data_IF_657105757746
#
_entry.id   IF_657105757746
#
_cell.length_a   1.000
_cell.length_b   1.000
_cell.length_c   1.000
_cell.angle_alpha   90.00
_cell.angle_beta   90.00
_cell.angle_gamma   90.00
#
_symmetry.space_group_name_H-M   'P 1'
#
loop_
_entity.id
_entity.type
_entity.pdbx_description
1 polymer ?
#
# COMPACT_ATOMS: atom_id res chain seq x y z
N UNK A 1 7.82 3.82 7.84
CA UNK A 1 8.73 3.15 7.94
C UNK A 1 9.90 3.39 8.88
N UNK A 2 10.17 2.81 10.26
CA UNK A 2 11.08 3.18 11.30
C UNK A 2 12.20 2.61 11.56
N UNK A 3 11.63 0.91 11.24
CA UNK A 3 13.22 0.20 11.02
C UNK A 3 12.67 -1.05 9.68
N UNK A 4 14.22 -0.90 9.15
CA UNK A 4 14.38 -2.06 8.28
C UNK A 4 16.11 -1.98 8.23
N UNK A 5 16.32 -3.79 8.61
CA UNK A 5 17.37 -4.24 8.38
C UNK A 5 17.26 -5.83 8.80
N UNK A 6 18.35 -6.26 8.47
CA UNK A 6 18.23 -8.13 8.46
C UNK A 6 16.96 -8.83 8.83
N UNK A 7 16.07 -9.01 7.56
CA UNK A 7 14.60 -9.42 7.44
C UNK A 7 13.80 -8.91 8.78
N UNK A 8 14.12 -8.07 9.44
CA UNK A 8 13.04 -6.79 10.34
C UNK A 8 12.62 -5.67 9.87
N UNK A 9 11.28 -5.67 9.60
CA UNK A 9 11.17 -4.26 9.57
C UNK A 9 10.02 -4.05 10.61
N UNK A 10 9.88 -2.91 10.61
CA UNK A 10 8.33 -2.50 11.15
C UNK A 10 8.46 -0.83 10.79
N UNK A 11 6.96 -0.84 11.19
CA UNK A 11 6.73 0.38 11.03
C UNK A 11 5.07 1.45 11.52
N UNK A 12 4.99 2.34 11.25
CA UNK A 12 3.17 2.95 11.42
C UNK A 12 2.60 3.44 10.03
N UNK A 13 1.38 2.68 10.02
CA UNK A 13 0.48 3.37 9.23
C UNK A 13 -0.41 4.63 9.65
N UNK A 14 -0.59 5.77 9.03
CA UNK A 14 -1.32 6.85 8.96
C UNK A 14 -2.59 6.74 8.23
N UNK A 15 -3.70 7.07 8.77
CA UNK A 15 -5.20 6.83 7.74
C UNK A 15 -6.01 7.82 8.72
N UNK A 16 -6.93 8.80 7.98
CA UNK A 16 -7.91 9.80 8.00
C UNK A 16 -8.80 9.70 9.35
N UNK A 17 -9.21 8.13 9.42
CA UNK A 17 -10.08 7.89 10.30
C UNK A 17 -9.75 6.93 12.33
N UNK A 18 -8.34 7.30 11.94
CA UNK A 18 -7.52 7.30 13.13
C UNK A 18 -6.77 8.44 13.86
N UNK A 19 -6.67 8.71 15.13
CA UNK A 19 -5.55 9.41 15.84
C UNK A 19 -4.30 8.83 15.62
N UNK A 20 -4.42 7.55 16.13
CA UNK A 20 -3.25 6.77 16.89
C UNK A 20 -2.81 5.83 15.54
N UNK A 21 -1.72 5.47 15.15
CA UNK A 21 -0.71 4.94 14.23
C UNK A 21 -1.29 3.34 14.40
N UNK A 22 -1.29 2.77 13.23
CA UNK A 22 -1.35 1.17 13.02
C UNK A 22 0.29 0.96 13.56
N UNK A 23 0.64 0.52 14.05
CA UNK A 23 2.07 -0.35 14.27
C UNK A 23 2.24 -1.62 13.56
N UNK A 24 3.07 -1.55 12.65
CA UNK A 24 3.14 -3.08 12.14
C UNK A 24 4.57 -3.44 12.02
N UNK A 25 4.72 -5.03 12.47
CA UNK A 25 6.06 -5.79 12.14
C UNK A 25 6.56 -6.20 11.10
N UNK A 26 5.73 -5.54 9.65
CA UNK A 26 6.17 -6.40 8.48
C UNK A 26 5.43 -5.53 7.35
N UNK A 27 6.06 -5.71 6.19
CA UNK A 27 5.17 -5.14 5.04
C UNK A 27 3.53 -6.34 4.49
N UNK A 28 4.26 -7.58 4.69
CA UNK A 28 2.90 -7.99 4.82
C UNK A 28 1.52 -7.90 5.44
N UNK A 29 1.92 -7.89 6.99
CA UNK A 29 1.15 -6.99 7.83
C UNK A 29 0.58 -5.65 7.47
N UNK A 30 1.54 -4.64 6.83
CA UNK A 30 1.26 -3.69 6.39
C UNK A 30 0.14 -3.79 5.19
N UNK A 31 0.07 -4.69 4.24
CA UNK A 31 -0.95 -4.94 3.01
C UNK A 31 -2.15 -5.27 3.67
N UNK A 32 -1.92 -6.40 4.52
CA UNK A 32 -3.31 -7.04 5.46
C UNK A 32 -4.04 -5.85 6.16
N UNK A 33 -3.58 -5.07 6.30
CA UNK A 33 -3.95 -3.93 7.44
C UNK A 33 -4.65 -2.73 6.45
N UNK A 34 -4.08 -2.26 5.34
CA UNK A 34 -4.63 -1.46 4.19
C UNK A 34 -5.62 -2.36 3.46
N UNK A 35 -5.72 -3.51 3.23
CA UNK A 35 -7.14 -3.89 2.79
C UNK A 35 -8.21 -4.01 3.35
N UNK A 36 -7.90 -4.29 4.73
CA UNK A 36 -8.75 -4.49 5.82
C UNK A 36 -9.39 -3.18 6.21
N UNK A 37 -8.82 -1.97 5.89
CA UNK A 37 -9.04 -0.97 5.78
C UNK A 37 -9.56 -0.56 4.95
N UNK A 38 -9.56 -0.46 3.86
CA UNK A 38 -10.34 -0.62 2.30
C UNK A 38 -11.65 -1.37 2.31
N UNK A 39 -11.93 -2.81 3.29
CA UNK A 39 -13.08 -3.30 3.28
C UNK A 39 -13.79 -2.54 4.24
N UNK A 40 -13.51 -2.37 4.98
CA UNK A 40 -14.54 -1.73 6.14
C UNK A 40 -14.67 0.05 5.76
N UNK A 41 -14.20 0.66 5.46
CA UNK A 41 -14.09 2.48 4.79
C UNK A 41 -15.57 2.02 3.62
N UNK A 42 -15.21 0.92 2.98
CA UNK A 42 -16.22 0.47 1.48
C UNK A 42 -15.40 1.35 0.42
N UNK A 43 -14.25 2.08 0.32
CA UNK A 43 -13.83 2.54 -0.73
C UNK A 43 -12.01 2.59 -1.03
N UNK A 44 -11.66 1.98 -1.59
CA UNK A 44 -12.33 2.12 -3.36
C UNK A 44 -12.78 0.70 -3.19
N UNK A 45 -14.01 0.75 -4.13
CA UNK A 45 -14.83 -0.71 -4.05
C UNK A 45 -14.05 -1.95 -4.97
N UNK A 46 -14.12 -3.30 -4.26
CA UNK A 46 -13.09 -4.08 -4.84
C UNK A 46 -13.94 -4.38 -6.21
N UNK A 47 -13.39 -4.17 -7.36
CA UNK A 47 -13.67 -4.70 -8.56
C UNK A 47 -14.02 -6.53 -8.72
N UNK A 48 -13.36 -6.98 -8.03
CA UNK A 48 -13.42 -8.48 -8.03
C UNK A 48 -14.26 -9.19 -6.94
N UNK A 49 -15.10 -9.59 -6.20
CA UNK A 49 -15.98 -10.60 -5.15
C UNK A 49 -14.91 -11.20 -4.57
N UNK A 50 -14.11 -11.12 -3.48
CA UNK A 50 -12.93 -12.11 -3.23
C UNK A 50 -13.83 -13.05 -2.88
N UNK A 51 -13.39 -14.83 -3.54
CA UNK A 51 -14.28 -15.86 -3.55
C UNK A 51 -13.05 -16.67 -2.59
N UNK A 52 -12.99 -16.33 -1.32
CA UNK A 52 -12.17 -17.05 -0.10
C UNK A 52 -13.35 -18.52 0.09
N UNK A 53 -12.32 -18.75 0.45
CA UNK A 53 -12.63 -20.52 0.34
C UNK A 53 -13.14 -20.35 2.30
N UNK A 54 -12.37 -19.49 3.23
CA UNK A 54 -13.07 -19.39 4.47
C UNK A 54 -13.88 -18.23 4.60
N UNK A 55 -15.20 -18.43 4.50
CA UNK A 55 -16.29 -16.91 4.83
C UNK A 55 -15.51 -16.00 5.69
N UNK A 56 -15.12 -15.03 5.40
CA UNK A 56 -15.15 -14.06 6.55
C UNK A 56 -16.68 -13.23 6.89
N UNK A 57 -16.99 -13.03 8.08
CA UNK A 57 -18.15 -12.08 8.52
C UNK A 57 -18.02 -11.15 7.62
N UNK A 58 -19.30 -10.74 6.79
CA UNK A 58 -19.01 -9.47 5.88
C UNK A 58 -18.95 -8.24 7.22
N UNK A 59 -17.72 -7.55 7.38
CA UNK A 59 -17.30 -6.73 8.59
C UNK A 59 -18.19 -5.29 8.20
N UNK A 60 -19.42 -4.87 9.24
CA UNK A 60 -19.96 -4.23 9.02
C UNK A 60 -19.47 -2.81 8.98
N UNK A 61 -20.07 -2.14 7.84
CA UNK A 61 -19.15 -1.01 6.90
C UNK A 61 -19.69 0.11 8.26
N UNK A 62 -18.41 0.46 8.90
CA UNK A 62 -18.24 1.53 10.04
C UNK A 62 -18.91 2.92 9.26
N UNK A 63 -19.46 3.79 9.65
CA UNK A 63 -19.30 5.30 9.20
C UNK A 63 -17.93 5.73 10.01
N UNK A 64 -17.19 5.86 9.21
CA UNK A 64 -16.13 6.58 9.54
C UNK A 64 -16.20 7.52 9.52
N UNK A 65 -16.13 8.34 10.81
CA UNK A 65 -15.78 9.90 10.47
C UNK A 65 -14.49 10.20 10.03
N UNK A 66 -14.04 11.26 9.34
CA UNK A 66 -12.39 11.93 9.49
C UNK A 66 -12.44 12.65 10.57
N UNK A 67 -10.74 12.11 11.25
CA UNK A 67 -10.84 12.46 12.76
C UNK A 67 -9.37 13.53 11.90
N UNK A 68 -8.37 13.32 11.23
CA UNK A 68 -7.31 14.15 10.90
C UNK A 68 -7.42 14.82 9.98
N UNK A 69 -6.65 16.11 9.59
CA UNK A 69 -6.76 16.78 8.37
C UNK A 69 -5.42 16.07 7.37
N UNK A 70 -5.67 16.51 6.21
CA UNK A 70 -4.43 15.84 5.28
C UNK A 70 -3.18 16.48 5.99
N UNK A 71 -3.01 17.65 6.56
CA UNK A 71 -1.50 18.17 6.92
C UNK A 71 -0.82 17.20 7.74
N UNK A 72 -2.26 17.37 8.41
CA UNK A 72 -1.78 16.20 10.32
C UNK A 72 -1.11 15.34 10.46
N UNK A 73 -1.75 14.79 9.06
CA UNK A 73 -1.61 13.22 8.44
C UNK A 73 -0.23 13.37 8.45
N UNK A 74 0.22 14.00 7.25
CA UNK A 74 1.61 14.23 6.59
C UNK A 74 2.41 14.91 7.64
N UNK A 75 2.24 15.47 8.70
CA UNK A 75 3.34 15.68 9.79
C UNK A 75 4.57 14.64 10.25
N UNK A 76 3.57 13.15 10.39
CA UNK A 76 4.20 12.27 10.53
C UNK A 76 5.15 11.63 9.41
N UNK A 77 6.66 11.32 9.65
CA UNK A 77 7.65 10.68 9.15
C UNK A 77 8.33 9.28 9.91
N UNK A 78 8.74 8.42 8.90
CA UNK A 78 9.44 7.43 9.46
C UNK A 78 10.55 7.81 9.42
N UNK A 79 11.68 6.80 10.30
CA UNK A 79 12.58 7.18 10.40
C UNK A 79 13.44 7.01 9.41
N UNK A 80 13.45 5.33 8.72
CA UNK A 80 13.86 5.08 7.29
C UNK A 80 13.35 5.76 6.18
N UNK A 81 11.67 5.64 6.15
CA UNK A 81 11.31 6.60 4.42
C UNK A 81 9.78 6.58 4.77
N UNK A 82 9.29 7.51 4.54
CA UNK A 82 7.98 8.10 4.74
C UNK A 82 7.45 7.45 3.29
N UNK A 83 6.24 6.88 3.01
CA UNK A 83 5.88 6.67 1.49
C UNK A 83 4.08 7.00 1.73
N UNK A 84 3.97 7.74 0.83
CA UNK A 84 2.28 7.94 0.38
C UNK A 84 1.51 6.98 -0.37
N UNK A 85 1.03 6.51 -0.01
CA UNK A 85 0.20 5.40 -0.78
C UNK A 85 -1.06 5.77 -0.90
N UNK A 86 -1.45 6.07 -2.08
CA UNK A 86 -2.57 6.25 -2.46
C UNK A 86 -3.20 5.26 -3.75
N UNK A 87 -4.30 4.42 -2.73
CA UNK A 87 -4.65 3.20 -3.80
C UNK A 87 -6.05 3.90 -4.57
N UNK A 88 -6.35 3.95 -6.34
CA UNK A 88 -7.06 4.19 -6.90
C UNK A 88 -8.51 3.72 -7.28
N UNK A 89 -7.80 2.24 -7.35
CA UNK A 89 -8.55 1.20 -7.95
C UNK A 89 -8.41 -0.41 -7.17
N UNK A 90 -9.04 -1.18 -7.02
CA UNK A 90 -8.82 -2.37 -6.72
C UNK A 90 -9.02 -3.64 -8.10
N UNK A 91 -8.57 -3.91 -8.74
CA UNK A 91 -8.80 -4.90 -9.94
C UNK A 91 -8.10 -6.10 -9.92
N UNK A 92 -8.35 -7.18 -10.77
CA UNK A 92 -7.83 -8.25 -11.07
C UNK A 92 -7.53 -8.82 -9.09
N UNK A 93 -8.43 -8.73 -7.92
CA UNK A 93 -7.69 -8.91 -6.52
C UNK A 93 -6.35 -8.11 -6.20
N UNK A 94 -5.79 -7.28 -6.59
CA UNK A 94 -5.47 -6.14 -6.59
C UNK A 94 -5.35 -4.80 -6.47
N UNK A 95 -4.20 -4.26 -5.97
CA UNK A 95 -4.39 -2.51 -6.10
C UNK A 95 -3.98 -1.91 -7.16
N UNK A 96 -4.68 -0.67 -7.49
CA UNK A 96 -3.44 -0.08 -8.74
C UNK A 96 -3.75 2.12 -8.27
N UNK A 97 -2.86 2.23 -8.33
CA UNK A 97 -2.63 3.93 -8.02
C UNK A 97 -1.30 4.68 -7.65
N UNK A 98 -0.98 5.22 -6.84
CA UNK A 98 0.07 5.98 -6.52
C UNK A 98 0.90 5.88 -5.29
N UNK A 99 2.31 5.81 -5.24
CA UNK A 99 2.96 5.80 -3.79
C UNK A 99 3.89 7.35 -4.58
N UNK A 100 4.36 8.01 -3.65
CA UNK A 100 4.80 8.80 -3.16
C UNK A 100 6.18 8.79 -2.04
N UNK A 101 7.55 8.58 -2.27
CA UNK A 101 8.34 8.42 -1.69
C UNK A 101 9.01 9.80 -0.67
N UNK A 102 8.33 10.50 0.33
CA UNK A 102 8.61 11.86 0.89
C UNK A 102 10.06 12.87 0.48
N UNK A 103 10.96 11.77 1.17
CA UNK A 103 12.30 11.68 1.29
C UNK A 103 12.96 12.25 -0.39
N UNK A 104 13.03 11.68 -1.23
CA UNK A 104 12.95 11.97 -2.40
C UNK A 104 12.20 12.87 -3.57
N UNK A 105 11.14 13.29 -3.16
CA UNK A 105 10.30 13.59 -3.56
C UNK A 105 9.75 12.77 -4.86
N UNK A 106 9.40 11.63 -4.98
CA UNK A 106 9.70 10.88 -6.14
C UNK A 106 8.14 10.42 -6.27
N UNK A 107 7.46 10.10 -6.98
CA UNK A 107 6.41 9.77 -7.30
C UNK A 107 6.00 8.89 -8.32
N UNK A 108 5.41 7.83 -8.56
CA UNK A 108 5.12 6.34 -9.37
C UNK A 108 3.91 5.96 -9.26
N UNK A 109 3.88 4.98 -9.95
CA UNK A 109 1.92 4.86 -10.29
C UNK A 109 2.52 2.83 -9.96
N UNK A 110 1.51 2.27 -9.34
CA UNK A 110 1.52 0.58 -9.02
C UNK A 110 0.64 0.33 -9.67
N UNK A 111 0.45 -0.84 -10.46
CA UNK A 111 -0.03 -1.83 -11.26
C UNK A 111 -0.61 -2.76 -10.25
N UNK A 112 -0.16 -3.27 -9.36
CA UNK A 112 -0.75 -4.15 -8.26
C UNK A 112 -0.10 -3.64 -7.11
N UNK A 113 -0.38 -4.80 -5.91
CA UNK A 113 0.15 -4.50 -4.55
C UNK A 113 1.40 -4.99 -4.38
N UNK A 114 1.96 -6.19 -5.48
CA UNK A 114 3.49 -6.63 -5.08
C UNK A 114 4.10 -5.79 -5.83
N UNK A 115 4.06 -5.21 -7.15
CA UNK A 115 4.88 -3.86 -7.51
C UNK A 115 4.89 -2.44 -6.62
N UNK A 116 3.66 -2.20 -6.02
CA UNK A 116 4.00 -1.77 -4.52
C UNK A 116 5.02 -2.36 -3.45
N UNK A 117 4.85 -3.07 -3.27
CA UNK A 117 6.04 -3.82 -2.32
C UNK A 117 7.55 -3.99 -2.80
N UNK A 118 7.30 -3.76 -4.24
CA UNK A 118 8.59 -3.84 -4.79
C UNK A 118 9.35 -2.77 -4.83
N UNK A 119 8.74 -1.62 -4.95
CA UNK A 119 9.10 -0.19 -5.10
C UNK A 119 9.61 0.76 -3.32
N UNK A 120 8.69 -0.11 -2.71
CA UNK A 120 8.73 0.25 -1.07
C UNK A 120 10.31 -0.50 -1.11
N UNK A 121 10.25 -1.70 -1.05
CA UNK A 121 12.02 -2.50 -0.74
C UNK A 121 12.93 -1.83 -1.78
N UNK A 122 12.89 -1.58 -3.03
CA UNK A 122 14.04 -1.05 -3.98
C UNK A 122 14.35 0.63 -2.52
N UNK A 123 13.02 1.54 -2.60
CA UNK A 123 13.23 2.46 -1.88
C UNK A 123 14.11 2.48 -0.83
N UNK A 124 14.14 1.35 0.38
CA UNK A 124 14.46 1.42 1.66
C UNK A 124 15.76 0.44 1.40
N UNK A 125 16.19 -0.33 0.41
CA UNK A 125 17.29 -0.84 0.08
C UNK A 125 18.57 -0.07 -0.93
N UNK A 126 18.32 1.37 -0.95
CA UNK A 126 18.82 2.50 -1.92
C UNK A 126 18.84 1.38 -3.16
N UNK A 127 18.51 0.56 -3.75
CA UNK A 127 17.95 0.04 -5.28
C UNK A 127 17.27 0.99 -5.98
N UNK A 128 17.78 1.79 -6.87
CA UNK A 128 16.74 2.35 -8.00
C UNK A 128 16.21 1.90 -8.20
N UNK A 129 14.50 2.51 -8.11
CA UNK A 129 13.33 2.05 -8.75
C UNK A 129 13.71 2.10 -10.27
N UNK A 130 13.71 0.72 -10.83
CA UNK A 130 13.90 0.57 -12.30
C UNK A 130 12.31 -0.45 -12.31
N UNK A 131 11.94 -0.11 -13.32
CA UNK A 131 10.52 -0.69 -14.06
C UNK A 131 11.30 -1.89 -14.90
N UNK A 132 11.29 -3.02 -14.72
CA UNK A 132 11.04 -3.88 -15.49
C UNK A 132 10.09 -4.00 -16.50
N UNK A 133 10.57 -3.10 -17.22
CA UNK A 133 9.85 -3.07 -18.51
C UNK A 133 10.76 -4.14 -19.51
N UNK A 134 9.61 -4.73 -20.27
CA UNK A 134 9.92 -5.45 -21.33
C UNK A 134 10.81 -7.11 -21.05
N UNK A 135 9.71 -8.46 -21.40
CA UNK A 135 10.33 -8.92 -22.07
C UNK A 135 8.95 -9.41 -23.00
N UNK A 136 9.65 -9.12 -24.32
CA UNK A 136 8.72 -8.56 -25.40
C UNK A 136 7.75 -9.94 -26.12
N UNK A 137 6.27 -10.36 -25.97
CA UNK A 137 6.15 -10.80 -26.88
C UNK A 137 6.40 -10.62 -28.72
N UNK A 138 7.58 -11.71 -29.17
CA UNK A 138 7.44 -11.93 -30.30
C UNK A 138 7.77 -13.06 -30.61
N UNK A 139 6.30 -14.03 -30.69
CA UNK A 139 6.74 -15.02 -31.61
C UNK A 139 4.83 -15.28 -31.82
N UNK A 140 4.43 -14.66 -33.02
CA UNK A 140 3.67 -14.58 -34.06
C UNK A 140 4.45 -14.33 -35.68
N UNK A 141 5.39 -15.13 -36.17
CA UNK A 141 5.54 -15.60 -37.61
C UNK A 141 6.19 -16.60 -38.06
N UNK A 142 5.25 -17.88 -38.58
CA UNK A 142 5.24 -19.34 -38.75
C UNK A 142 3.93 -18.86 -39.30
#
# INVERSE_FOLDING_TARGET
>A
MDYYRDEKINGRIYHRYQTEPIRIGGMLEAVFEIDAFFDRLGYPFPGTESHYFIKHEKTQRIKMTRKLSDEEMLKNNGEQGTFIIRVEQRQHSSWQGKVTWVEEGKTENFRSALELLKMIDGALDGRDIKEDAEEDNQERAV
#
